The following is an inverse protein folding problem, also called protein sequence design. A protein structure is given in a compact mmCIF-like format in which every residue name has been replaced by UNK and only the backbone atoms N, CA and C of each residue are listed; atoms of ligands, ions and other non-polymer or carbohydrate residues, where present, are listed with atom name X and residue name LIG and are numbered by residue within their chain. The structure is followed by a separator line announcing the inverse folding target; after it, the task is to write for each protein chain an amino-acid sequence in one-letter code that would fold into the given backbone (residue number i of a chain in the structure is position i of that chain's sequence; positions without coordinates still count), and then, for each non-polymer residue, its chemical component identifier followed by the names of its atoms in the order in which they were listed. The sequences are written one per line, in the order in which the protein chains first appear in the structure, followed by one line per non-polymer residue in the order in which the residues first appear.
data_IF_286532545399
#
_entry.id   IF_286532545399
#
_cell.length_a   1.000
_cell.length_b   1.000
_cell.length_c   1.000
_cell.angle_alpha   90.00
_cell.angle_beta   90.00
_cell.angle_gamma   90.00
#
_symmetry.space_group_name_H-M   'P 1'
#
loop_
_entity.id
_entity.type
_entity.pdbx_description
1 polymer ?
#
# COMPACT_ATOMS: atom_id res chain seq x y z
N UNK A 1 -10.21 -34.68 1.21
CA UNK A 1 -8.86 -35.05 1.60
C UNK A 1 -9.01 -36.87 1.83
N UNK A 2 -10.23 -37.39 2.43
CA UNK A 2 -10.90 -38.93 2.41
C UNK A 2 -10.52 -39.28 0.88
N UNK A 3 -11.95 -39.09 0.19
CA UNK A 3 -11.63 -39.36 -0.98
C UNK A 3 -10.62 -39.44 -2.25
N UNK A 4 -9.37 -38.42 -1.86
CA UNK A 4 -8.62 -38.48 -2.72
C UNK A 4 -7.71 -39.38 -2.20
N UNK A 5 -7.21 -39.80 -0.94
CA UNK A 5 -6.87 -40.84 -0.11
C UNK A 5 -7.10 -42.45 -0.95
N UNK A 6 -8.52 -42.33 -1.01
CA UNK A 6 -9.16 -43.75 -1.15
C UNK A 6 -8.75 -43.81 -3.08
N UNK A 7 -8.68 -42.94 -3.46
CA UNK A 7 -8.57 -42.91 -5.27
C UNK A 7 -6.92 -42.75 -5.07
N UNK A 8 -5.94 -42.53 -4.55
CA UNK A 8 -4.31 -42.66 -5.08
C UNK A 8 -4.10 -43.81 -4.21
N UNK A 9 -4.38 -44.21 -2.93
CA UNK A 9 -3.95 -45.52 -1.83
C UNK A 9 -4.80 -46.52 -1.06
N UNK A 10 -5.67 -47.23 -2.55
CA UNK A 10 -6.70 -47.68 -2.21
C UNK A 10 -6.00 -49.27 -1.41
N UNK A 11 -4.93 -49.48 -1.87
CA UNK A 11 -4.34 -50.82 -1.92
C UNK A 11 -3.68 -50.92 0.05
N UNK A 12 -3.26 -49.57 0.08
CA UNK A 12 -2.62 -49.34 1.49
C UNK A 12 -3.62 -48.93 2.81
N UNK A 13 -4.96 -48.20 2.58
CA UNK A 13 -6.42 -48.11 3.26
C UNK A 13 -6.92 -49.67 3.37
N UNK A 14 -6.69 -50.46 2.64
CA UNK A 14 -7.32 -51.75 2.74
C UNK A 14 -6.18 -52.67 3.60
N UNK A 15 -4.86 -52.19 3.68
CA UNK A 15 -4.09 -53.02 4.48
C UNK A 15 -3.76 -52.28 5.70
N UNK A 16 -3.91 -51.14 6.16
CA UNK A 16 -3.70 -50.72 6.80
C UNK A 16 -4.62 -50.73 7.89
N UNK A 17 -5.76 -50.87 7.20
CA UNK A 17 -6.94 -51.13 8.16
C UNK A 17 -7.22 -52.56 9.10
N UNK A 18 -6.47 -53.13 8.58
CA UNK A 18 -6.50 -54.74 8.63
C UNK A 18 -4.99 -55.46 9.82
N UNK A 19 -4.38 -53.67 10.05
CA UNK A 19 -2.92 -53.89 10.39
C UNK A 19 -2.11 -54.57 9.92
N UNK A 20 -2.33 -55.06 8.66
CA UNK A 20 -1.31 -55.29 7.27
C UNK A 20 -0.07 -54.87 7.24
N UNK A 21 1.09 -55.28 6.63
CA UNK A 21 2.29 -54.57 5.89
C UNK A 21 1.72 -53.84 4.88
N UNK A 22 2.17 -52.66 4.80
CA UNK A 22 1.90 -51.94 3.36
C UNK A 22 2.54 -52.82 2.30
N UNK A 23 1.59 -52.92 1.05
CA UNK A 23 2.33 -53.52 -0.69
C UNK A 23 3.53 -53.06 -0.60
N UNK A 24 4.29 -54.21 -1.10
CA UNK A 24 5.65 -54.05 -1.92
C UNK A 24 5.77 -52.76 -3.03
N UNK A 25 4.67 -53.01 -3.62
CA UNK A 25 4.54 -51.79 -4.82
C UNK A 25 4.45 -50.53 -4.21
N UNK A 26 3.71 -50.36 -3.16
CA UNK A 26 3.11 -49.05 -2.89
C UNK A 26 4.35 -47.93 -2.82
N UNK A 27 3.85 -46.37 -2.50
CA UNK A 27 5.12 -45.63 -2.58
C UNK A 27 4.54 -45.06 -1.21
N UNK A 28 4.13 -45.69 -0.45
CA UNK A 28 4.31 -45.30 0.87
C UNK A 28 5.18 -46.19 1.93
N UNK A 29 5.50 -47.06 1.44
CA UNK A 29 6.26 -48.86 2.29
C UNK A 29 7.28 -48.16 3.00
N UNK A 30 7.95 -47.55 3.08
CA UNK A 30 8.60 -46.96 3.66
C UNK A 30 8.04 -45.92 5.14
N UNK A 31 6.75 -45.30 4.82
CA UNK A 31 6.47 -44.46 6.23
C UNK A 31 5.62 -45.42 7.22
N UNK A 32 5.60 -45.52 7.97
CA UNK A 32 4.99 -45.68 9.22
C UNK A 32 3.27 -44.94 9.06
N UNK A 33 2.44 -46.29 8.96
CA UNK A 33 1.21 -45.32 8.67
C UNK A 33 0.06 -45.64 9.54
N UNK A 34 -0.95 -44.58 9.93
CA UNK A 34 -1.96 -44.70 11.02
C UNK A 34 -3.02 -44.27 10.04
N UNK A 35 -4.50 -45.11 11.09
CA UNK A 35 -5.51 -44.20 10.54
C UNK A 35 -6.10 -43.12 11.87
N UNK A 36 -6.42 -42.55 11.41
CA UNK A 36 -7.36 -41.13 12.50
C UNK A 36 -8.75 -41.99 12.61
N UNK A 37 -9.20 -41.10 13.60
CA UNK A 37 -11.10 -41.62 13.66
C UNK A 37 -11.80 -41.27 12.96
N UNK A 38 -11.56 -40.46 11.72
CA UNK A 38 -12.48 -40.04 10.53
C UNK A 38 -11.64 -40.87 9.42
N UNK A 39 -11.09 -41.88 9.71
CA UNK A 39 -10.42 -42.80 8.71
C UNK A 39 -9.41 -42.23 7.27
N UNK A 40 -8.85 -41.13 7.60
CA UNK A 40 -7.87 -40.62 7.05
C UNK A 40 -6.54 -41.21 7.14
N UNK A 41 -5.52 -41.12 6.34
CA UNK A 41 -4.34 -41.62 6.99
C UNK A 41 -3.07 -40.96 7.24
N UNK A 42 -2.70 -41.30 7.74
CA UNK A 42 -1.34 -39.86 8.57
C UNK A 42 -0.29 -40.97 8.52
N UNK A 43 0.92 -40.24 8.84
CA UNK A 43 2.37 -40.60 8.61
C UNK A 43 2.30 -40.65 10.44
N UNK A 44 2.68 -41.74 11.16
CA UNK A 44 3.14 -42.07 12.53
C UNK A 44 4.40 -41.42 12.44
N UNK A 45 4.43 -40.03 13.25
CA UNK A 45 5.80 -39.46 13.65
C UNK A 45 6.47 -40.03 15.05
N UNK A 46 7.62 -39.94 15.15
CA UNK A 46 7.92 -40.08 16.89
C UNK A 46 7.68 -39.16 18.06
N UNK A 47 6.89 -37.77 17.47
CA UNK A 47 6.42 -37.51 18.32
C UNK A 47 4.91 -37.62 18.94
N UNK A 48 4.22 -38.63 18.15
CA UNK A 48 2.89 -38.87 18.12
C UNK A 48 2.23 -38.74 19.86
N UNK A 49 3.09 -39.37 20.59
CA UNK A 49 2.91 -39.63 21.80
C UNK A 49 2.39 -38.03 22.47
N UNK A 50 3.11 -37.00 22.33
CA UNK A 50 3.14 -35.30 22.79
C UNK A 50 1.52 -35.26 22.73
N UNK A 51 1.38 -35.10 24.00
CA UNK A 51 -0.51 -34.57 24.45
C UNK A 51 -0.29 -32.88 24.37
N UNK A 52 0.46 -32.29 24.44
CA UNK A 52 0.95 -30.42 24.15
C UNK A 52 0.36 -30.69 22.66
N UNK A 53 0.55 -31.04 21.62
CA UNK A 53 0.29 -30.43 20.43
C UNK A 53 -1.08 -31.15 19.98
N UNK A 54 -1.59 -30.19 18.88
CA UNK A 54 -3.05 -31.18 18.45
C UNK A 54 -2.04 -32.41 17.51
N UNK A 55 -3.20 -33.25 16.97
CA UNK A 55 -2.99 -35.00 16.41
C UNK A 55 -2.67 -34.72 14.77
N UNK A 56 -3.12 -33.06 14.94
CA UNK A 56 -2.81 -32.76 12.77
C UNK A 56 -1.47 -32.43 12.81
N UNK A 57 -0.92 -31.97 13.93
CA UNK A 57 0.74 -31.76 13.95
C UNK A 57 1.93 -32.35 14.28
N UNK A 58 1.14 -33.12 14.56
CA UNK A 58 2.48 -34.71 15.28
C UNK A 58 2.09 -35.22 14.42
N UNK A 59 0.81 -35.40 13.86
CA UNK A 59 0.99 -36.97 12.52
C UNK A 59 0.04 -36.26 11.53
N UNK A 60 0.83 -35.67 10.17
CA UNK A 60 0.10 -35.20 9.44
C UNK A 60 -0.87 -35.81 8.07
N UNK A 61 -1.20 -35.64 7.46
CA UNK A 61 -1.94 -36.26 7.09
C UNK A 61 -1.18 -36.86 6.06
N UNK A 62 -1.34 -38.22 4.96
CA UNK A 62 -0.67 -38.63 3.66
C UNK A 62 -1.40 -38.21 2.67
N UNK A 63 -0.81 -37.25 1.96
CA UNK A 63 -1.30 -36.53 0.35
C UNK A 63 -1.01 -36.76 -0.85
N UNK A 64 -1.55 -36.97 -1.57
CA UNK A 64 -1.13 -37.25 -2.99
C UNK A 64 -0.60 -35.95 -3.58
N UNK A 65 0.56 -35.66 -3.93
CA UNK A 65 1.05 -34.61 -4.57
C UNK A 65 0.43 -34.76 -5.96
N UNK A 66 0.46 -35.81 -7.04
CA UNK A 66 0.19 -35.82 -8.25
C UNK A 66 -1.48 -35.67 -8.40
N UNK A 67 -2.23 -35.64 -7.87
CA UNK A 67 -3.43 -35.70 -7.47
C UNK A 67 -3.94 -34.24 -7.88
N UNK A 68 -4.84 -34.12 -9.02
CA UNK A 68 -5.50 -33.19 -9.14
C UNK A 68 -5.76 -32.18 -8.20
N UNK A 69 -7.15 -32.97 -7.44
CA UNK A 69 -7.51 -32.21 -6.20
C UNK A 69 -5.94 -31.10 -5.52
N UNK A 70 -5.52 -32.21 -4.97
CA UNK A 70 -4.57 -32.06 -3.80
C UNK A 70 -3.62 -30.93 -4.71
N UNK A 71 -3.11 -30.74 -6.38
CA UNK A 71 -2.51 -29.64 -6.55
C UNK A 71 -2.73 -28.53 -6.65
N UNK A 72 -4.46 -28.05 -6.99
CA UNK A 72 -5.46 -27.11 -6.83
C UNK A 72 -5.62 -26.72 -5.52
N UNK A 73 -5.76 -28.07 -4.30
CA UNK A 73 -5.80 -27.11 -2.68
C UNK A 73 -4.57 -26.25 -2.60
N UNK A 74 -3.12 -26.58 -2.63
CA UNK A 74 -2.10 -26.49 -2.59
C UNK A 74 -2.12 -25.21 -3.02
N UNK A 75 -2.17 -25.10 -4.30
CA UNK A 75 -2.40 -23.51 -5.10
C UNK A 75 -3.27 -22.84 -4.36
N UNK A 76 -4.41 -22.89 -3.83
CA UNK A 76 -6.13 -22.19 -3.17
C UNK A 76 -5.25 -21.60 -1.61
N UNK A 77 -4.41 -22.30 -0.99
CA UNK A 77 -3.81 -22.19 0.37
C UNK A 77 -2.72 -21.38 -0.11
N UNK A 78 -1.55 -21.50 -0.83
CA UNK A 78 -0.29 -20.59 -1.39
C UNK A 78 -0.98 -19.04 -1.99
N UNK A 79 -1.93 -19.22 -2.80
CA UNK A 79 -3.00 -17.91 -3.10
C UNK A 79 -3.36 -16.86 -1.71
N UNK A 80 -4.01 -17.83 -0.86
CA UNK A 80 -4.23 -16.77 0.40
C UNK A 80 -2.84 -16.73 1.53
N UNK A 81 -2.14 -17.27 1.24
CA UNK A 81 -0.92 -17.42 2.32
C UNK A 81 -0.65 -15.73 1.71
N UNK A 82 -0.12 -15.86 0.24
CA UNK A 82 0.57 -14.79 -0.56
C UNK A 82 -0.14 -13.49 -0.66
N UNK A 83 -1.07 -13.29 -0.58
CA UNK A 83 -2.24 -12.10 -0.23
C UNK A 83 -2.06 -11.78 0.58
N UNK A 84 -2.34 -12.53 2.01
CA UNK A 84 -1.95 -11.81 3.54
C UNK A 84 -0.80 -11.27 3.72
N UNK A 85 0.77 -11.76 3.54
CA UNK A 85 2.02 -11.60 3.30
C UNK A 85 2.32 -10.35 2.45
N UNK A 86 1.87 -10.63 1.30
CA UNK A 86 1.73 -9.43 0.55
C UNK A 86 1.55 -8.04 1.14
N UNK A 87 -0.03 -8.10 1.36
CA UNK A 87 -0.18 -6.82 2.31
C UNK A 87 0.27 -6.76 3.35
N UNK A 88 0.45 -7.35 3.99
CA UNK A 88 1.11 -6.87 5.33
C UNK A 88 2.96 -6.08 5.28
N UNK A 89 3.26 -7.09 3.74
CA UNK A 89 4.69 -6.57 3.53
C UNK A 89 4.81 -4.58 3.13
N UNK A 90 5.81 -3.86 3.67
CA UNK A 90 5.70 -2.76 3.49
C UNK A 90 6.24 -2.10 2.01
N UNK A 91 7.16 -2.64 1.54
CA UNK A 91 8.05 -2.81 0.23
C UNK A 91 7.08 -3.08 -0.37
N UNK A 92 6.04 -4.11 -0.35
CA UNK A 92 4.33 -4.47 -1.55
C UNK A 92 3.89 -3.20 -1.55
N UNK A 93 3.47 -2.95 -0.65
CA UNK A 93 2.36 -2.01 -0.53
C UNK A 93 2.78 -0.60 -1.02
N UNK A 94 4.10 -0.01 -0.74
CA UNK A 94 4.59 0.93 -1.86
C UNK A 94 4.67 0.67 -2.85
N UNK A 95 4.78 -0.41 -3.84
CA UNK A 95 5.23 -0.81 -5.09
C UNK A 95 4.12 -0.67 -5.52
N UNK A 96 3.11 -1.07 -5.16
CA UNK A 96 1.69 -1.43 -5.35
C UNK A 96 0.85 0.00 -5.44
N UNK A 97 1.55 0.69 -4.11
CA UNK A 97 0.59 2.02 -4.05
C UNK A 97 0.11 2.60 -5.20
N UNK A 98 -1.38 2.75 -6.05
CA UNK A 98 -1.33 3.89 -6.77
C UNK A 98 -1.99 5.25 -6.41
N UNK A 99 -1.70 6.49 -6.87
CA UNK A 99 -2.35 7.61 -6.60
C UNK A 99 -3.98 6.86 -6.29
N UNK A 100 -4.66 7.34 -5.48
CA UNK A 100 -5.68 7.82 -5.49
C UNK A 100 -6.67 9.53 -5.65
N UNK A 101 -7.34 9.00 -6.62
CA UNK A 101 -8.08 10.47 -7.25
C UNK A 101 -9.10 10.90 -5.86
N UNK A 102 -7.84 12.00 -5.42
CA UNK A 102 -8.77 12.38 -3.92
C UNK A 102 -9.96 13.51 -4.63
N UNK A 103 -10.94 13.22 -3.65
CA UNK A 103 -12.12 13.81 -3.98
C UNK A 103 -11.66 15.45 -4.07
N UNK A 104 -11.82 16.24 -5.11
CA UNK A 104 -11.41 17.99 -4.97
C UNK A 104 -12.52 18.36 -3.82
N UNK A 105 -12.07 18.95 -3.02
CA UNK A 105 -12.64 20.01 -1.83
C UNK A 105 -13.25 21.08 -2.56
N UNK A 106 -14.12 21.52 -2.00
CA UNK A 106 -14.61 22.98 -2.14
C UNK A 106 -13.91 24.37 -2.09
N UNK A 107 -13.84 24.58 -3.09
CA UNK A 107 -13.02 25.78 -3.49
C UNK A 107 -13.27 27.08 -2.04
N UNK A 108 -12.06 27.97 -1.90
CA UNK A 108 -12.26 28.92 -0.60
C UNK A 108 -13.55 30.05 -1.38
N UNK A 109 -13.35 30.57 0.03
CA UNK A 109 -14.72 31.52 -0.23
C UNK A 109 -14.62 32.93 -0.99
N UNK A 110 -12.70 32.83 -0.50
CA UNK A 110 -12.06 34.16 -1.27
C UNK A 110 -11.64 33.68 -3.05
N UNK A 111 -12.19 32.62 -3.47
CA UNK A 111 -11.84 32.42 -4.66
C UNK A 111 -13.45 31.91 -5.50
N UNK A 112 -14.30 32.56 -4.83
CA UNK A 112 -16.39 32.45 -5.30
C UNK A 112 -16.24 33.44 -4.75
N UNK A 113 -16.06 34.90 -4.07
CA UNK A 113 -16.55 36.55 -4.08
C UNK A 113 -15.99 36.95 -5.44
N UNK A 114 -17.52 36.73 -5.86
CA UNK A 114 -17.70 37.44 -7.38
C UNK A 114 -18.82 38.45 -6.73
N UNK A 115 -18.53 39.84 -7.49
CA UNK A 115 -18.97 41.13 -7.68
C UNK A 115 -17.68 41.60 -6.14
N UNK A 116 -16.61 41.14 -5.85
CA UNK A 116 -15.69 41.90 -5.31
C UNK A 116 -14.84 42.34 -6.32
N UNK A 117 -14.25 43.25 -5.39
CA UNK A 117 -13.05 44.71 -6.92
C UNK A 117 -11.92 43.71 -6.69
N UNK A 118 -11.26 43.92 -8.17
CA UNK A 118 -10.12 42.79 -8.21
C UNK A 118 -9.29 42.97 -7.17
N UNK A 119 -8.30 42.11 -7.07
CA UNK A 119 -7.54 42.29 -5.67
C UNK A 119 -8.09 42.37 -4.47
N UNK A 120 -9.57 42.18 -4.12
CA UNK A 120 -9.65 42.15 -2.55
C UNK A 120 -9.21 40.91 -1.97
N UNK A 121 -9.26 39.97 -2.42
CA UNK A 121 -8.60 38.54 -1.98
C UNK A 121 -7.17 38.28 -3.12
N UNK A 122 -6.48 38.29 -2.55
CA UNK A 122 -4.65 38.21 -2.59
C UNK A 122 -4.00 36.90 -2.08
N UNK A 123 -3.10 36.07 -3.50
CA UNK A 123 -2.18 35.65 -2.53
C UNK A 123 -1.17 36.05 -2.79
N UNK A 124 0.12 35.93 -2.33
CA UNK A 124 1.31 36.54 -2.23
C UNK A 124 2.18 35.16 -2.69
N UNK A 125 2.66 35.26 -3.92
CA UNK A 125 4.01 34.48 -4.00
C UNK A 125 5.21 35.11 -4.66
N UNK A 126 6.59 34.18 -4.86
CA UNK A 126 7.99 35.06 -4.88
C UNK A 126 8.22 33.66 -6.39
N UNK A 127 8.61 34.70 -7.12
CA UNK A 127 9.40 34.13 -8.68
C UNK A 127 11.00 34.74 -8.36
N UNK A 128 11.68 34.19 -8.37
CA UNK A 128 13.31 34.09 -8.36
C UNK A 128 14.23 33.15 -7.86
N UNK A 129 15.51 33.21 -7.47
CA UNK A 129 16.16 34.45 -7.48
C UNK A 129 16.78 34.70 -8.94
N UNK A 130 16.59 36.87 -9.17
CA UNK A 130 17.34 37.37 -10.54
C UNK A 130 18.69 37.93 -9.37
N UNK A 131 19.45 37.90 -10.55
CA UNK A 131 20.69 38.87 -9.82
C UNK A 131 20.98 40.19 -10.33
N UNK A 132 20.44 40.86 -9.61
CA UNK A 132 20.12 42.52 -10.05
C UNK A 132 21.72 43.10 -9.22
N UNK A 133 22.10 44.28 -10.22
CA UNK A 133 23.16 44.97 -9.38
C UNK A 133 22.26 46.15 -9.67
N UNK A 134 22.21 46.68 -7.84
CA UNK A 134 21.57 47.68 -7.11
C UNK A 134 23.32 48.76 -7.22
N UNK A 135 23.23 49.61 -8.06
CA UNK A 135 24.66 50.66 -7.53
C UNK A 135 25.74 49.77 -7.67
N UNK A 136 26.80 49.02 -6.65
CA UNK A 136 28.11 48.77 -6.85
C UNK A 136 27.70 47.29 -6.26
N UNK A 137 26.40 46.58 -5.85
CA UNK A 137 26.20 45.55 -5.19
C UNK A 137 25.32 44.85 -6.29
N UNK A 138 25.77 43.25 -6.07
CA UNK A 138 25.17 42.74 -6.58
C UNK A 138 24.36 41.64 -5.72
N UNK A 139 23.10 42.11 -5.47
CA UNK A 139 21.97 41.09 -4.95
C UNK A 139 21.17 40.29 -5.62
N UNK A 140 20.69 39.60 -5.10
CA UNK A 140 19.64 38.54 -5.15
C UNK A 140 18.18 39.15 -5.16
N UNK A 141 17.34 39.92 -6.02
CA UNK A 141 16.32 39.96 -5.87
C UNK A 141 15.41 39.13 -6.58
N UNK A 142 13.79 39.04 -6.29
CA UNK A 142 13.02 37.96 -6.75
C UNK A 142 11.41 39.30 -7.07
N UNK A 143 10.79 38.48 -7.53
CA UNK A 143 9.41 39.14 -8.11
C UNK A 143 8.15 38.35 -7.08
N UNK A 144 7.60 39.71 -6.44
CA UNK A 144 6.57 39.40 -5.60
C UNK A 144 5.19 38.98 -6.32
N UNK A 145 4.90 38.22 -6.68
CA UNK A 145 3.55 37.88 -7.44
C UNK A 145 2.40 37.96 -6.81
N UNK A 146 1.35 38.49 -7.00
CA UNK A 146 0.08 39.16 -5.86
C UNK A 146 -0.88 38.25 -6.89
N UNK A 147 -1.44 37.45 -6.62
CA UNK A 147 -2.30 37.09 -7.98
C UNK A 147 -3.81 37.03 -6.61
N UNK A 148 -4.84 37.10 -7.91
CA UNK A 148 -6.40 37.29 -7.18
C UNK A 148 -6.92 36.57 -7.22
N UNK A 149 -7.45 35.88 -6.04
CA UNK A 149 -8.11 34.42 -6.16
C UNK A 149 -9.30 35.00 -7.21
N UNK A 150 -10.54 35.63 -6.90
CA UNK A 150 -11.22 35.91 -7.34
C UNK A 150 -11.09 36.01 -9.30
N UNK A 151 -10.23 36.92 -9.90
CA UNK A 151 -10.65 36.84 -11.45
C UNK A 151 -9.22 36.58 -11.49
N UNK A 152 -8.05 35.84 -10.74
CA UNK A 152 -6.77 35.27 -11.27
C UNK A 152 -5.94 36.36 -11.92
N UNK A 153 -6.40 37.67 -12.16
CA UNK A 153 -5.37 38.75 -12.19
C UNK A 153 -4.07 38.84 -11.60
N UNK A 154 -3.02 38.76 -12.23
CA UNK A 154 -1.58 39.00 -11.70
C UNK A 154 -0.53 40.44 -11.36
N UNK A 155 -0.58 41.13 -10.34
CA UNK A 155 0.34 41.89 -9.89
C UNK A 155 1.83 41.74 -9.86
N UNK A 156 2.80 42.01 -10.43
CA UNK A 156 3.91 42.01 -10.13
C UNK A 156 4.71 43.47 -9.06
N UNK A 157 5.48 43.03 -8.22
CA UNK A 157 6.47 43.63 -7.68
C UNK A 157 7.88 43.30 -7.16
N UNK A 158 8.97 44.12 -7.66
CA UNK A 158 10.22 43.81 -7.61
C UNK A 158 10.49 43.80 -6.33
N UNK A 159 10.95 42.85 -5.25
CA UNK A 159 11.53 42.70 -4.13
C UNK A 159 12.87 42.35 -3.77
N UNK A 160 13.49 43.52 -3.17
CA UNK A 160 14.93 43.38 -3.31
C UNK A 160 16.01 42.18 -2.29
N UNK A 161 15.43 40.90 -1.97
CA UNK A 161 15.52 40.15 -1.11
C UNK A 161 14.18 38.75 -0.83
N UNK A 162 14.64 38.07 0.14
CA UNK A 162 13.24 37.61 0.04
C UNK A 162 13.48 37.46 1.98
N UNK A 163 13.34 39.01 2.73
CA UNK A 163 13.25 39.33 3.64
C UNK A 163 11.87 40.15 3.89
N UNK A 164 11.15 40.21 5.50
CA UNK A 164 9.78 40.66 5.76
C UNK A 164 9.62 42.08 5.07
N UNK A 165 10.87 42.84 5.62
CA UNK A 165 11.10 44.67 5.15
C UNK A 165 10.61 44.13 3.98
N UNK A 166 11.13 43.74 2.69
CA UNK A 166 11.08 43.71 1.47
C UNK A 166 9.74 43.19 1.17
N UNK A 167 8.98 42.43 1.36
CA UNK A 167 7.82 41.63 1.54
C UNK A 167 6.55 43.01 1.78
N UNK A 168 7.02 43.40 3.27
CA UNK A 168 6.22 44.47 3.04
C UNK A 168 6.43 45.89 2.19
N UNK A 169 7.30 46.06 1.97
CA UNK A 169 7.42 47.17 0.73
C UNK A 169 6.78 46.36 -0.33
N UNK A 170 7.28 45.75 -1.06
CA UNK A 170 6.02 45.12 -1.95
C UNK A 170 4.83 45.11 -1.96
N UNK A 171 4.22 44.49 -0.68
CA UNK A 171 2.87 45.29 -0.11
C UNK A 171 2.25 45.86 -0.31
N UNK A 172 2.96 47.45 0.16
CA UNK A 172 2.37 48.57 -0.19
C UNK A 172 2.36 49.28 -1.36
N UNK A 173 3.49 48.97 -2.44
CA UNK A 173 3.20 49.25 -3.61
C UNK A 173 1.88 48.63 -4.24
N UNK A 174 2.00 47.28 -4.17
CA UNK A 174 0.56 47.15 -4.80
C UNK A 174 -0.45 47.77 -4.22
N UNK A 175 -0.68 48.25 -2.89
CA UNK A 175 -1.59 48.56 -1.98
C UNK A 175 -2.24 50.03 -3.16
N UNK A 176 -0.93 50.79 -3.16
CA UNK A 176 -1.21 51.98 -3.58
C UNK A 176 -1.35 51.74 -5.15
N UNK A 177 -1.17 50.78 -5.87
CA UNK A 177 -1.95 50.81 -7.24
C UNK A 177 -3.21 50.28 -7.55
N UNK A 178 -3.33 49.29 -6.42
CA UNK A 178 -4.50 48.20 -6.56
C UNK A 178 -5.23 48.64 -5.34
N UNK A 179 -4.90 49.39 -4.57
CA UNK A 179 -6.01 49.04 -3.28
C UNK A 179 -5.82 48.18 -1.85
N UNK A 180 -6.57 48.35 -1.10
CA UNK A 180 -5.82 47.55 0.05
C UNK A 180 -6.84 45.82 0.03
N UNK A 181 -6.20 45.08 -0.02
CA UNK A 181 -7.02 43.99 -0.01
C UNK A 181 -7.64 43.73 1.51
N UNK A 182 -8.60 43.01 1.16
CA UNK A 182 -9.39 42.31 2.92
C UNK A 182 -8.43 41.11 3.20
N UNK A 183 -7.52 40.74 2.58
CA UNK A 183 -6.57 39.22 2.49
C UNK A 183 -5.67 39.05 1.64
N UNK A 184 -4.83 38.62 2.60
CA UNK A 184 -3.41 38.78 1.48
C UNK A 184 -2.75 36.69 1.99
#
# INVERSE_FOLDING_TARGET
MQATQKESFESELATVKVALPTPRTSRLRNLALELDVSGLLHVKTSIAAASEVATEANSPPVIDGRHSYVRLYVQAVHERLIRTVVKSCLRCRIRRATPRELPTGNLPAARLAHHQRPFTYVSLDYFGPYNATIGRQHQKCYVALFTCLTSRAVHLEVACGFSADSAILAIRRMMARRGAPVEI
#
